data_IF_358542542881
#
_entry.id   IF_358542542881
#
_cell.length_a   1.000
_cell.length_b   1.000
_cell.length_c   1.000
_cell.angle_alpha   90.00
_cell.angle_beta   90.00
_cell.angle_gamma   90.00
#
_symmetry.space_group_name_H-M   'P 1'
#
loop_
_entity.id
_entity.type
_entity.pdbx_description
1 polymer ?
#
# COMPACT_ATOMS: atom_id res chain seq x y z
N UNK A 1 22.92 15.91 -5.50
CA UNK A 1 22.83 15.15 -4.33
C UNK A 1 22.35 14.31 -4.14
N UNK A 2 22.40 13.15 -3.39
CA UNK A 2 21.60 12.05 -2.90
C UNK A 2 20.23 12.11 -3.12
N UNK A 3 19.86 11.37 -2.76
CA UNK A 3 18.04 11.35 -2.84
C UNK A 3 18.09 10.20 -1.58
N UNK A 4 16.98 10.39 0.20
CA UNK A 4 16.84 9.92 0.59
C UNK A 4 16.16 8.19 -0.27
N UNK A 5 16.34 7.06 0.21
CA UNK A 5 16.28 5.94 0.16
C UNK A 5 15.38 5.35 0.75
N UNK A 6 14.24 3.70 0.42
CA UNK A 6 13.11 3.03 1.08
C UNK A 6 12.51 2.37 0.26
N UNK A 7 11.92 2.02 1.14
CA UNK A 7 11.26 0.80 0.10
C UNK A 7 10.01 -0.10 0.88
N UNK A 8 8.96 -0.34 0.09
CA UNK A 8 7.94 -1.06 -0.08
C UNK A 8 8.33 -2.66 1.24
N UNK A 9 7.15 -2.34 2.20
CA UNK A 9 7.30 -4.12 2.70
C UNK A 9 5.56 -4.31 2.56
N UNK A 10 5.41 -5.87 2.39
CA UNK A 10 4.08 -6.46 2.44
C UNK A 10 4.30 -6.91 3.52
N UNK A 11 3.38 -7.40 4.46
CA UNK A 11 3.05 -8.79 5.14
C UNK A 11 1.05 -9.47 4.72
N UNK A 12 1.23 -10.56 5.65
CA UNK A 12 0.10 -10.98 5.73
C UNK A 12 -0.79 -10.43 7.39
N UNK A 13 -1.68 -10.25 6.82
CA UNK A 13 -2.65 -9.56 7.66
C UNK A 13 -3.35 -10.52 8.91
N UNK A 14 -3.10 -11.82 8.38
CA UNK A 14 -3.34 -12.82 9.35
C UNK A 14 -2.40 -12.96 10.75
N UNK A 15 -1.66 -12.47 10.53
CA UNK A 15 -0.74 -12.72 11.32
C UNK A 15 -0.69 -11.63 12.24
N UNK A 16 0.23 -11.68 13.66
CA UNK A 16 -0.05 -10.36 14.70
C UNK A 16 1.00 -9.16 14.18
N UNK A 17 0.92 -7.85 14.62
CA UNK A 17 1.73 -7.57 14.45
C UNK A 17 2.96 -7.60 14.35
N UNK A 18 3.89 -7.28 13.39
CA UNK A 18 5.28 -7.33 13.66
C UNK A 18 6.09 -6.87 14.85
N UNK A 19 6.91 -7.50 15.14
CA UNK A 19 7.95 -6.70 16.42
C UNK A 19 8.70 -6.04 15.79
N UNK A 20 9.39 -6.52 14.47
CA UNK A 20 10.25 -5.62 13.72
C UNK A 20 9.68 -5.49 12.50
N UNK A 21 9.18 -4.19 11.84
CA UNK A 21 9.05 -3.61 10.55
C UNK A 21 9.89 -3.67 9.86
N UNK A 22 11.18 -3.43 10.49
CA UNK A 22 12.01 -3.27 9.13
C UNK A 22 12.55 -4.24 9.05
N UNK A 23 12.69 -5.56 9.43
CA UNK A 23 13.11 -6.86 8.55
C UNK A 23 11.96 -7.69 8.08
N UNK A 24 10.57 -7.46 8.92
CA UNK A 24 9.63 -8.39 8.49
C UNK A 24 8.76 -8.25 7.02
N UNK A 25 8.11 -9.01 6.64
CA UNK A 25 7.37 -8.74 5.35
C UNK A 25 8.33 -8.72 4.33
N UNK A 26 7.79 -8.65 2.64
CA UNK A 26 8.61 -8.92 1.92
C UNK A 26 8.56 -7.96 1.20
N UNK A 27 9.50 -7.44 0.95
CA UNK A 27 10.11 -6.34 -0.07
C UNK A 27 9.25 -6.17 -1.51
N UNK A 28 8.49 -4.92 -1.28
CA UNK A 28 7.48 -5.02 -2.90
C UNK A 28 8.63 -4.42 -3.92
N UNK A 29 9.20 -5.05 -4.85
CA UNK A 29 10.07 -4.63 -5.83
C UNK A 29 8.93 -3.96 -6.31
N UNK A 30 9.59 -2.62 -7.01
CA UNK A 30 8.54 -2.05 -7.64
C UNK A 30 8.45 -2.42 -9.12
N UNK A 31 9.18 -3.03 -9.87
CA UNK A 31 9.08 -4.20 -10.74
C UNK A 31 8.06 -5.21 -10.98
N UNK A 32 7.86 -5.88 -10.27
CA UNK A 32 7.35 -6.57 -9.59
C UNK A 32 5.85 -6.58 -8.56
N UNK A 33 4.94 -6.14 -9.27
CA UNK A 33 4.06 -5.61 -8.83
C UNK A 33 2.90 -6.54 -7.78
N UNK A 34 2.31 -5.74 -6.62
CA UNK A 34 1.89 -6.24 -5.53
C UNK A 34 0.30 -7.41 -6.25
N UNK A 35 0.89 -8.62 -6.56
CA UNK A 35 -0.47 -9.62 -6.70
C UNK A 35 -1.18 -10.07 -5.46
N UNK A 36 -2.67 -9.83 -6.05
CA UNK A 36 -3.74 -10.08 -5.15
C UNK A 36 -4.06 -11.46 -5.14
N UNK A 37 -3.35 -12.41 -6.45
CA UNK A 37 -4.25 -13.57 -5.99
C UNK A 37 -5.20 -13.89 -7.04
N UNK A 38 -5.75 -15.10 -7.20
CA UNK A 38 -6.39 -15.46 -8.12
C UNK A 38 -8.36 -15.59 -7.51
N UNK A 39 -9.36 -14.73 -8.31
CA UNK A 39 -10.04 -14.89 -7.69
C UNK A 39 -11.22 -15.51 -9.04
N UNK A 40 -12.12 -15.99 -8.54
CA UNK A 40 -13.23 -16.94 -9.49
C UNK A 40 -14.53 -16.02 -9.46
N UNK A 41 -14.49 -15.25 -10.65
CA UNK A 41 -16.23 -14.82 -10.67
C UNK A 41 -17.19 -15.76 -11.12
N UNK A 42 -18.24 -15.69 -11.07
CA UNK A 42 -18.80 -16.91 -11.75
C UNK A 42 -20.62 -15.84 -11.47
N UNK A 43 -20.86 -15.26 -11.25
CA UNK A 43 -22.01 -14.19 -11.23
C UNK A 43 -22.16 -13.16 -10.10
N UNK A 44 -21.46 -11.69 -10.04
CA UNK A 44 -21.37 -11.58 -9.12
C UNK A 44 -20.21 -10.42 -8.75
N UNK A 45 -19.46 -9.24 -8.13
CA UNK A 45 -18.37 -8.82 -7.79
C UNK A 45 -17.98 -9.92 -6.42
N UNK A 46 -16.41 -10.40 -6.91
CA UNK A 46 -15.83 -10.75 -5.85
C UNK A 46 -14.74 -9.78 -5.45
N UNK A 47 -14.78 -9.98 -3.97
CA UNK A 47 -13.88 -9.44 -3.10
C UNK A 47 -12.67 -9.75 -2.80
N UNK A 48 -11.16 -9.50 -3.04
CA UNK A 48 -9.92 -10.12 -2.88
C UNK A 48 -9.47 -9.25 -1.33
N UNK A 49 -9.25 -10.30 -0.31
CA UNK A 49 -9.24 -9.93 0.65
C UNK A 49 -7.94 -8.80 0.76
N UNK A 50 -7.45 -8.23 1.92
CA UNK A 50 -6.90 -7.32 1.92
C UNK A 50 -5.33 -7.54 2.33
N UNK A 51 -4.27 -6.46 1.94
CA UNK A 51 -2.97 -6.86 2.32
C UNK A 51 -2.61 -5.55 2.58
N UNK A 52 -1.71 -5.52 3.89
CA UNK A 52 -1.28 -4.96 4.60
C UNK A 52 0.43 -4.09 4.06
N UNK A 53 0.59 -2.72 3.88
CA UNK A 53 1.70 -2.42 3.48
C UNK A 53 2.49 -1.23 4.08
N UNK A 54 3.62 -1.19 4.47
CA UNK A 54 4.58 -0.01 4.87
C UNK A 54 5.34 0.33 3.56
N UNK A 55 5.34 1.43 4.12
CA UNK A 55 7.13 2.34 3.63
C UNK A 55 8.27 2.21 4.83
N UNK A 56 9.22 2.04 4.53
CA UNK A 56 10.30 2.08 5.50
C UNK A 56 11.45 3.35 4.35
N UNK A 57 12.06 4.21 5.36
CA UNK A 57 13.60 4.65 4.77
C UNK A 57 14.53 3.64 5.51
N UNK A 58 15.26 3.40 4.17
CA UNK A 58 16.64 2.36 4.38
C UNK A 58 18.08 3.18 4.57
N UNK A 59 17.97 4.56 3.84
CA UNK A 59 18.98 5.58 4.31
C UNK A 59 18.27 6.64 3.81
N UNK A 60 18.76 7.90 5.07
CA UNK A 60 18.16 9.74 4.63
C UNK A 60 18.78 10.06 3.88
N UNK A 61 20.20 9.31 3.25
CA UNK A 61 20.98 10.35 2.39
C UNK A 61 21.58 11.87 3.15
N UNK A 62 21.92 11.73 4.27
CA UNK A 62 22.12 12.80 4.99
C UNK A 62 21.21 14.14 5.66
N UNK A 63 20.15 14.13 5.32
CA UNK A 63 18.95 14.44 5.67
C UNK A 63 18.69 14.31 6.88
N UNK A 64 17.85 15.17 7.51
CA UNK A 64 17.14 15.27 8.82
C UNK A 64 15.78 14.12 8.57
N UNK A 65 15.34 15.42 7.49
CA UNK A 65 13.27 14.17 7.78
C UNK A 65 12.88 13.94 6.18
N UNK A 66 12.11 13.21 6.45
CA UNK A 66 11.40 12.94 5.10
C UNK A 66 10.26 13.22 5.69
N UNK A 67 9.39 14.17 4.96
CA UNK A 67 7.82 14.68 5.14
C UNK A 67 6.57 15.22 3.99
N UNK A 68 5.73 15.31 3.90
CA UNK A 68 5.10 15.54 3.27
C UNK A 68 4.89 13.73 2.05
N UNK A 69 5.04 12.78 2.49
CA UNK A 69 4.56 11.74 2.09
C UNK A 69 3.10 11.52 1.86
N UNK A 70 2.97 11.07 -0.01
CA UNK A 70 2.26 10.80 -0.44
C UNK A 70 2.09 9.51 -1.40
N UNK A 71 0.77 8.77 -0.82
CA UNK A 71 0.85 7.44 -1.78
C UNK A 71 -0.64 7.15 -2.39
N UNK A 72 -0.53 6.96 -3.71
CA UNK A 72 -1.71 6.69 -4.46
C UNK A 72 -1.26 5.64 -5.74
N UNK A 73 -1.85 5.50 -6.26
CA UNK A 73 -2.28 4.19 -7.53
C UNK A 73 -1.21 4.47 -8.21
N UNK A 74 -0.44 4.24 -8.79
CA UNK A 74 0.56 4.29 -10.43
C UNK A 74 -0.17 4.84 -11.27
N UNK A 75 -0.23 5.20 -12.19
CA UNK A 75 -1.01 5.33 -13.36
C UNK A 75 -0.88 3.95 -14.17
N UNK A 76 0.51 3.42 -14.08
CA UNK A 76 0.66 1.86 -14.65
C UNK A 76 -0.16 0.84 -14.03
N UNK A 77 -0.98 1.03 -13.16
CA UNK A 77 -1.93 0.09 -12.51
C UNK A 77 -2.90 -0.32 -13.10
N UNK A 78 -3.01 0.23 -14.34
CA UNK A 78 -4.58 -0.03 -15.52
C UNK A 78 -5.42 -1.08 -14.99
N UNK A 79 -6.45 0.28 -14.24
CA UNK A 79 -7.27 -0.43 -13.90
C UNK A 79 -8.56 -0.69 -15.23
N UNK A 80 -8.17 -1.69 -15.72
CA UNK A 80 -9.20 -1.92 -17.45
C UNK A 80 -10.27 -2.77 -16.59
N UNK A 81 -11.50 -1.50 -17.01
CA UNK A 81 -12.71 -2.61 -16.86
C UNK A 81 -13.27 -2.34 -15.45
N UNK A 82 -14.21 -3.07 -14.48
CA UNK A 82 -14.85 -2.69 -13.38
C UNK A 82 -14.28 -3.08 -12.24
N UNK A 83 -12.88 -2.66 -12.05
CA UNK A 83 -12.36 -3.25 -10.96
C UNK A 83 -12.57 -1.79 -9.96
N UNK A 84 -12.59 -1.84 -8.93
CA UNK A 84 -12.09 -0.76 -7.57
C UNK A 84 -11.33 -1.29 -6.71
N UNK A 85 -10.80 -0.12 -6.01
CA UNK A 85 -9.70 -0.41 -5.31
C UNK A 85 -9.09 0.08 -4.17
N UNK A 86 -9.72 -0.18 -3.43
CA UNK A 86 -9.84 0.61 -1.74
C UNK A 86 -8.58 0.80 -0.70
N UNK A 87 -8.78 1.71 0.14
CA UNK A 87 -7.23 1.68 0.99
C UNK A 87 -7.95 2.56 2.37
N UNK A 88 -6.98 1.76 3.78
CA UNK A 88 -7.06 2.52 4.48
C UNK A 88 -5.68 2.57 4.99
N UNK A 89 -5.93 3.88 5.46
CA UNK A 89 -4.18 4.18 6.28
C UNK A 89 -4.17 4.86 7.34
N UNK A 90 -3.81 4.02 8.05
CA UNK A 90 -3.60 4.14 9.51
C UNK A 90 -2.84 4.31 10.31
N UNK A 91 -2.62 4.16 11.80
CA UNK A 91 -1.50 4.26 12.95
C UNK A 91 -1.25 2.65 13.64
N UNK A 92 -2.83 2.04 13.70
CA UNK A 92 -3.21 1.17 14.38
C UNK A 92 -2.99 -0.30 13.53
N UNK A 93 -2.63 -1.18 14.29
CA UNK A 93 -2.66 -2.41 12.83
C UNK A 93 -3.79 -3.07 13.41
N UNK A 94 -4.42 -3.56 12.50
CA UNK A 94 -6.05 -4.26 12.49
C UNK A 94 -5.54 -6.26 12.03
N UNK A 95 -5.32 -7.08 12.44
CA UNK A 95 -5.42 -8.11 11.93
C UNK A 95 -6.65 -8.25 11.59
N UNK A 96 -6.45 -9.13 10.32
CA UNK A 96 -7.99 -10.09 9.84
C UNK A 96 -8.85 -8.46 9.52
N UNK A 97 -8.71 -7.87 8.54
CA UNK A 97 -9.03 -6.47 7.99
C UNK A 97 -10.05 -7.35 7.21
N UNK A 98 -11.43 -6.59 6.76
CA UNK A 98 -12.24 -7.32 6.05
C UNK A 98 -12.39 -6.04 5.00
N UNK A 99 -12.25 -6.68 3.76
CA UNK A 99 -12.61 -5.65 2.38
C UNK A 99 -13.93 -4.20 2.82
N UNK A 100 -14.99 -4.71 3.12
CA UNK A 100 -15.72 -3.63 3.99
C UNK A 100 -15.22 -2.69 5.47
N UNK A 101 -13.97 -2.91 5.56
CA UNK A 101 -13.41 -2.17 6.64
C UNK A 101 -12.57 -1.51 5.84
N UNK A 102 -11.41 -2.04 5.12
CA UNK A 102 -11.08 -1.01 3.83
C UNK A 102 -11.55 -0.73 2.90
N UNK A 103 -12.65 -0.40 2.49
CA UNK A 103 -13.20 0.08 1.79
C UNK A 103 -14.13 1.40 2.32
N UNK A 104 -14.21 1.25 3.92
CA UNK A 104 -14.94 2.38 4.70
C UNK A 104 -13.99 3.32 5.64
N UNK A 105 -12.77 2.91 5.20
CA UNK A 105 -11.38 3.81 5.88
C UNK A 105 -11.01 5.05 5.45
N UNK A 106 -9.82 5.75 5.47
CA UNK A 106 -9.37 6.58 4.77
C UNK A 106 -8.01 6.50 3.89
N UNK A 107 -8.75 6.73 2.55
CA UNK A 107 -9.32 7.70 1.81
C UNK A 107 -10.78 6.53 1.11
N UNK A 108 -10.76 5.27 1.79
CA UNK A 108 -11.78 4.35 1.21
C UNK A 108 -11.28 3.81 0.11
N UNK A 109 -11.38 4.65 -1.17
CA UNK A 109 -11.46 4.76 -2.22
C UNK A 109 -9.66 5.05 -2.53
N UNK A 110 -9.07 4.16 -3.31
CA UNK A 110 -7.45 4.50 -3.02
C UNK A 110 -7.36 5.40 -4.66
N UNK A 111 -6.58 6.71 -3.58
CA UNK A 111 -6.64 7.72 -5.03
C UNK A 111 -5.58 7.38 -6.49
N UNK A 112 -6.36 7.35 -7.53
CA UNK A 112 -5.75 7.50 -9.11
C UNK A 112 -4.29 8.64 -9.09
N UNK A 113 -4.46 9.81 -8.57
CA UNK A 113 -3.64 10.69 -8.69
C UNK A 113 -3.19 11.01 -7.48
N UNK A 114 -2.50 12.07 -7.73
CA UNK A 114 -1.30 12.73 -6.40
C UNK A 114 -2.42 13.04 -5.20
N UNK A 115 -2.33 12.62 -3.73
CA UNK A 115 -3.58 13.37 -3.41
C UNK A 115 -3.16 14.05 -2.37
N UNK A 116 -4.20 14.75 -1.55
CA UNK A 116 -4.20 16.02 -0.87
C UNK A 116 -3.52 15.18 -0.01
N UNK A 117 -3.96 14.02 1.37
CA UNK A 117 -3.58 13.78 2.27
C UNK A 117 -2.67 13.17 2.27
N UNK A 118 -1.95 13.21 3.25
CA UNK A 118 -0.14 12.97 4.01
C UNK A 118 -0.60 10.94 4.48
N UNK A 119 0.82 10.59 4.03
CA UNK A 119 0.92 9.50 5.02
C UNK A 119 1.95 10.04 5.62
N UNK A 120 1.74 9.63 6.60
CA UNK A 120 3.02 10.04 8.16
C UNK A 120 3.73 8.90 8.61
N UNK A 121 4.76 9.14 9.68
CA UNK A 121 5.35 8.42 10.29
C UNK A 121 4.55 7.18 11.47
N UNK A 122 4.59 6.24 11.69
CA UNK A 122 3.26 5.99 13.51
C UNK A 122 3.38 6.60 14.27
N UNK A 123 2.50 6.96 14.54
CA UNK A 123 1.80 8.24 15.73
C UNK A 123 2.13 8.97 15.83
N UNK A 124 2.12 9.57 13.87
CA UNK A 124 2.07 10.86 13.18
C UNK A 124 3.45 11.45 13.33
N UNK A 125 3.75 12.98 12.73
CA UNK A 125 4.93 13.26 11.91
C UNK A 125 5.94 12.69 11.13
N UNK A 126 6.68 13.64 10.91
CA UNK A 126 8.01 13.03 9.66
C UNK A 126 8.35 11.99 10.11
N UNK A 127 9.11 11.46 8.79
CA UNK A 127 10.02 10.31 9.25
C UNK A 127 10.96 11.24 9.65
N UNK A 128 11.99 10.88 10.90
CA UNK A 128 13.32 11.23 10.91
C UNK A 128 14.33 10.19 11.17
N UNK A 129 14.13 8.65 10.53
CA UNK A 129 15.09 8.11 11.20
C UNK A 129 14.99 6.75 10.49
N UNK A 130 15.27 5.55 10.15
CA UNK A 130 15.53 4.13 9.50
C UNK A 130 14.97 2.74 10.11
N UNK A 131 14.84 3.58 11.52
CA UNK A 131 14.07 2.24 12.73
C UNK A 131 12.70 2.13 12.60
N UNK A 132 12.32 0.96 13.18
CA UNK A 132 11.08 0.67 13.57
C UNK A 132 10.08 1.42 13.52
N UNK A 133 10.13 2.09 14.34
CA UNK A 133 9.13 3.31 15.26
C UNK A 133 9.17 4.59 13.47
N UNK A 134 10.12 4.52 13.27
CA UNK A 134 10.26 5.40 11.97
C UNK A 134 9.74 5.14 10.43
N UNK A 135 9.37 3.93 10.63
CA UNK A 135 8.58 3.64 9.24
C UNK A 135 7.13 3.99 9.08
N UNK A 136 6.26 4.37 8.30
CA UNK A 136 5.09 4.82 7.81
C UNK A 136 3.81 3.95 8.80
N UNK A 137 2.68 4.58 8.44
CA UNK A 137 1.25 4.30 8.71
C UNK A 137 1.29 2.88 8.02
N UNK A 138 0.55 2.35 8.39
CA UNK A 138 -0.43 0.86 7.49
C UNK A 138 -1.07 1.10 6.66
N UNK A 139 -0.99 0.85 5.22
CA UNK A 139 -1.64 1.09 4.28
C UNK A 139 -2.31 -0.51 3.72
N UNK A 140 -3.87 -0.63 4.20
CA UNK A 140 -4.39 -1.53 3.99
C UNK A 140 -4.97 -1.38 2.49
N UNK A 141 -4.33 -1.98 2.06
CA UNK A 141 -5.21 -2.43 0.47
C UNK A 141 -6.08 -3.61 -0.27
N UNK A 142 -7.44 -3.37 -0.50
CA UNK A 142 -8.36 -4.46 -0.49
C UNK A 142 -8.33 -4.01 -2.64
N UNK A 143 -9.43 -5.22 -3.22
CA UNK A 143 -9.36 -5.13 -4.26
C UNK A 143 -10.71 -6.24 -4.62
N UNK A 144 -11.85 -5.20 -5.23
CA UNK A 144 -13.28 -5.73 -5.71
C UNK A 144 -13.00 -5.55 -7.53
N UNK A 145 -13.26 -6.92 -7.92
CA UNK A 145 -13.34 -7.42 -9.21
C UNK A 145 -14.57 -7.50 -9.60
N UNK A 146 -14.90 -6.63 -10.78
CA UNK A 146 -16.03 -6.91 -11.32
C UNK A 146 -16.82 -7.73 -11.85
N UNK A 147 -17.83 -8.06 -12.05
CA UNK A 147 -18.88 -9.62 -12.42
C UNK A 147 -18.31 -9.78 -14.22
N UNK A 148 -17.60 -8.76 -14.97
CA UNK A 148 -17.39 -9.15 -16.24
C UNK A 148 -16.35 -8.82 -16.55
N UNK A 149 -15.33 -9.47 -15.17
CA UNK A 149 -13.61 -9.91 -15.83
C UNK A 149 -13.51 -10.75 -15.74
N UNK A 150 -12.34 -10.82 -16.64
CA UNK A 150 -11.72 -12.18 -17.01
C UNK A 150 -11.31 -13.05 -15.71
N UNK A 151 -11.79 -14.32 -15.54
CA UNK A 151 -11.33 -15.44 -14.81
C UNK A 151 -9.53 -15.31 -14.64
N UNK A 152 -9.04 -15.04 -13.17
CA UNK A 152 -7.18 -15.16 -12.92
C UNK A 152 -6.57 -14.17 -12.22
N UNK A 153 -5.43 -13.93 -12.04
CA UNK A 153 -4.56 -13.14 -11.23
C UNK A 153 -4.75 -11.48 -11.97
N UNK A 154 -5.01 -10.89 -10.82
CA UNK A 154 -5.45 -9.66 -11.06
C UNK A 154 -4.40 -8.80 -10.75
N UNK A 155 -4.18 -7.63 -11.49
CA UNK A 155 -3.77 -6.43 -11.35
C UNK A 155 -3.62 -5.75 -12.69
N UNK A 156 -2.59 -4.51 -12.73
CA UNK A 156 -2.40 -3.28 -13.84
C UNK A 156 -1.68 -3.69 -14.71
N UNK A 157 -1.24 -2.84 -15.35
CA UNK A 157 -0.41 -3.19 -16.40
C UNK A 157 1.09 -4.11 -16.79
N UNK A 158 0.74 -5.40 -17.04
CA UNK A 158 1.86 -6.47 -16.93
C UNK A 158 1.16 -7.65 -15.96
N UNK A 159 -0.04 -7.07 -15.57
CA UNK A 159 -0.70 -8.39 -14.56
C UNK A 159 -0.33 -8.06 -13.06
N UNK A 160 0.11 -6.92 -12.36
CA UNK A 160 0.07 -6.54 -10.79
C UNK A 160 -0.50 -4.86 -10.69
N UNK A 161 -0.72 -5.01 -9.25
CA UNK A 161 -0.87 -3.83 -8.67
C UNK A 161 0.47 -2.81 -8.75
N UNK A 162 0.67 -1.90 -8.92
CA UNK A 162 1.36 -1.28 -8.61
C UNK A 162 1.04 0.62 -7.78
N UNK A 163 2.13 0.58 -7.01
CA UNK A 163 1.55 1.95 -6.46
C UNK A 163 2.59 2.98 -6.33
N UNK A 164 2.53 4.49 -6.82
CA UNK A 164 3.35 5.51 -6.59
C UNK A 164 3.53 6.21 -4.70
N UNK A 165 4.67 6.18 -4.31
CA UNK A 165 4.93 7.23 -3.33
C UNK A 165 5.78 8.75 -3.99
N UNK A 166 5.91 9.22 -3.28
CA UNK A 166 6.29 11.02 -3.24
C UNK A 166 6.17 11.82 -2.01
N UNK A 167 7.66 12.20 -1.60
CA UNK A 167 7.94 12.84 -0.96
C UNK A 167 8.56 14.03 -0.53
N UNK A 168 9.28 14.85 0.66
CA UNK A 168 9.72 15.95 0.46
C UNK A 168 10.75 15.60 1.99
N UNK A 169 12.20 16.12 1.70
CA UNK A 169 12.79 16.02 2.64
C UNK A 169 14.11 16.61 2.38
N UNK A 170 14.37 16.99 4.07
CA UNK A 170 15.63 18.47 4.50
C UNK A 170 16.60 17.97 5.42
#
# INVERSE_FOLDING_TARGET
MAVPSGEFRATSIALTEPTDRTTAGNVVNVTNPLDFGTANNTNGVVQVGPKVLWWRCTDLAGYSTISNMKFWMSANSGLNGTNEYYCDITSTWTQNKTVAQVSGGIPGVLPQSLPSSNITRIGGGDITGTGHADTSQYIYIALAIGPDETIGAKGGVSGGFQVSIKFDYA
#
